data_IF_292218282113
#
_entry.id   IF_292218282113
#
_cell.length_a   1.000
_cell.length_b   1.000
_cell.length_c   1.000
_cell.angle_alpha   90.00
_cell.angle_beta   90.00
_cell.angle_gamma   90.00
#
_symmetry.space_group_name_H-M   'P 1'
#
loop_
_entity.id
_entity.type
_entity.pdbx_description
1 polymer ?
#
# COMPACT_ATOMS: atom_id res chain seq x y z
N UNK A 1 -41.85 19.97 -51.06
CA UNK A 1 -42.57 18.71 -51.17
C UNK A 1 -41.95 18.01 -50.36
N UNK A 2 -42.79 18.17 -49.13
CA UNK A 2 -43.70 17.24 -48.45
C UNK A 2 -43.07 15.53 -49.06
N UNK A 3 -42.71 15.01 -47.88
CA UNK A 3 -43.93 13.49 -47.02
C UNK A 3 -43.72 13.39 -45.72
N UNK A 4 -44.64 13.50 -44.74
CA UNK A 4 -45.12 13.58 -43.59
C UNK A 4 -45.51 11.67 -43.74
N UNK A 5 -44.35 10.58 -42.75
CA UNK A 5 -45.43 9.93 -42.75
C UNK A 5 -44.61 9.43 -40.89
N UNK A 6 -45.90 9.50 -40.00
CA UNK A 6 -46.85 8.99 -39.19
C UNK A 6 -46.17 7.52 -38.70
N UNK A 7 -46.16 7.36 -37.49
CA UNK A 7 -46.47 6.59 -36.18
C UNK A 7 -46.66 5.06 -36.04
N UNK A 8 -45.72 4.65 -35.56
CA UNK A 8 -46.37 3.27 -34.67
C UNK A 8 -45.68 2.86 -33.59
N UNK A 9 -46.28 3.39 -32.23
CA UNK A 9 -46.69 2.86 -31.14
C UNK A 9 -46.65 1.16 -30.66
N UNK A 10 -45.91 0.75 -30.34
CA UNK A 10 -45.30 -1.05 -29.99
C UNK A 10 -45.18 -0.75 -28.53
N UNK A 11 -45.74 -0.81 -27.88
CA UNK A 11 -45.72 -1.08 -26.19
C UNK A 11 -45.56 -2.81 -26.15
N UNK A 12 -44.00 -2.92 -26.03
CA UNK A 12 -43.58 -4.07 -25.22
C UNK A 12 -42.94 -4.74 -23.91
N UNK A 13 -43.96 -4.90 -23.80
CA UNK A 13 -43.55 -5.12 -22.41
C UNK A 13 -42.35 -6.52 -22.13
N UNK A 14 -41.34 -6.16 -21.44
CA UNK A 14 -40.21 -7.35 -21.13
C UNK A 14 -40.61 -7.11 -19.75
N UNK A 15 -40.29 -8.71 -19.31
CA UNK A 15 -40.51 -8.99 -18.35
C UNK A 15 -39.11 -9.23 -17.43
N UNK A 16 -38.87 -8.49 -16.38
CA UNK A 16 -37.63 -8.45 -15.26
C UNK A 16 -37.36 -9.68 -15.01
N UNK A 17 -36.05 -10.26 -15.58
CA UNK A 17 -35.62 -11.30 -15.06
C UNK A 17 -33.92 -10.90 -14.39
N UNK A 18 -34.47 -10.84 -13.02
CA UNK A 18 -33.39 -10.77 -12.00
C UNK A 18 -32.59 -11.95 -11.92
N UNK A 19 -31.14 -11.94 -13.00
CA UNK A 19 -30.09 -12.73 -13.02
C UNK A 19 -29.51 -11.75 -11.92
N UNK A 20 -29.09 -12.66 -10.87
CA UNK A 20 -28.00 -12.20 -9.55
C UNK A 20 -26.82 -12.41 -11.03
N UNK A 21 -26.05 -11.67 -11.06
CA UNK A 21 -24.70 -11.66 -11.32
C UNK A 21 -23.83 -11.48 -9.47
N UNK A 22 -23.38 -12.83 -9.93
CA UNK A 22 -22.35 -12.96 -8.31
C UNK A 22 -21.53 -11.87 -8.85
N UNK A 23 -21.25 -10.53 -8.83
CA UNK A 23 -19.55 -10.38 -9.31
C UNK A 23 -18.88 -10.64 -7.93
N UNK A 24 -17.56 -11.78 -8.26
CA UNK A 24 -16.55 -11.42 -7.53
C UNK A 24 -16.09 -10.60 -7.19
N UNK A 25 -15.88 -9.91 -6.28
CA UNK A 25 -14.96 -8.68 -5.99
C UNK A 25 -14.36 -9.48 -5.24
N UNK A 26 -13.17 -9.91 -5.44
CA UNK A 26 -11.66 -9.43 -5.08
C UNK A 26 -11.53 -8.58 -4.06
N UNK A 27 -12.44 -8.56 -3.26
CA UNK A 27 -11.69 -7.53 -2.01
C UNK A 27 -10.55 -8.09 -1.30
N UNK A 28 -9.64 -7.78 -2.34
CA UNK A 28 -8.23 -7.92 -1.00
C UNK A 28 -8.75 -7.17 0.38
N UNK A 29 -9.32 -7.10 1.21
CA UNK A 29 -9.55 -7.03 2.52
C UNK A 29 -8.53 -7.32 3.39
N UNK A 30 -7.56 -6.19 3.38
CA UNK A 30 -6.76 -6.35 4.57
C UNK A 30 -7.57 -6.13 6.00
N UNK A 31 -8.24 -7.08 6.68
CA UNK A 31 -8.44 -7.34 7.17
C UNK A 31 -7.76 -6.38 8.52
N UNK A 32 -7.46 -4.82 8.60
CA UNK A 32 -6.90 -4.33 9.69
C UNK A 32 -7.94 -4.55 10.84
N UNK A 33 -7.67 -5.45 11.64
CA UNK A 33 -8.51 -5.45 12.64
C UNK A 33 -8.15 -4.04 13.22
N UNK A 34 -9.21 -3.02 13.22
CA UNK A 34 -9.76 -2.45 13.80
C UNK A 34 -10.22 -2.47 15.57
N UNK A 35 -8.72 -2.63 16.03
CA UNK A 35 -8.85 -2.67 17.49
C UNK A 35 -9.84 -1.83 17.92
N UNK A 36 -10.75 -2.59 18.67
CA UNK A 36 -11.77 -1.59 19.39
C UNK A 36 -11.29 -0.45 19.89
N UNK A 37 -11.40 0.70 19.46
CA UNK A 37 -10.70 2.20 20.11
C UNK A 37 -11.16 2.77 21.24
N UNK A 38 -11.59 1.51 22.21
CA UNK A 38 -12.25 1.89 23.65
C UNK A 38 -10.85 1.11 24.54
N UNK A 39 -10.22 -0.01 23.80
CA UNK A 39 -9.07 -0.30 24.70
C UNK A 39 -7.99 0.68 24.80
N UNK A 40 -7.63 1.70 26.14
CA UNK A 40 -6.86 2.29 26.64
C UNK A 40 -5.66 2.02 27.30
N UNK A 41 -5.40 0.82 27.41
CA UNK A 41 -4.50 -0.30 27.85
C UNK A 41 -2.99 0.39 27.17
N UNK A 42 -2.31 -0.23 28.31
CA UNK A 42 -1.02 0.94 27.80
C UNK A 42 -0.29 0.15 26.70
N UNK A 43 -0.49 -1.53 26.40
CA UNK A 43 -0.16 -2.08 25.25
C UNK A 43 -1.21 -1.74 23.81
N UNK A 44 -1.83 -1.24 24.11
CA UNK A 44 -3.02 -1.05 23.24
C UNK A 44 -2.62 0.43 22.38
N UNK A 45 -2.08 1.52 23.14
CA UNK A 45 -1.98 2.50 22.80
C UNK A 45 -0.28 2.70 22.18
N UNK A 46 0.54 1.66 22.53
CA UNK A 46 2.34 1.19 21.88
C UNK A 46 1.41 0.53 20.39
N UNK A 47 0.68 -0.44 20.52
CA UNK A 47 0.40 -0.98 19.02
C UNK A 47 -0.09 0.18 18.02
N UNK A 48 -1.25 0.99 18.66
CA UNK A 48 -1.33 2.15 17.63
C UNK A 48 -0.41 3.14 17.33
N UNK A 49 0.68 3.34 18.04
CA UNK A 49 1.80 4.31 17.87
C UNK A 49 2.36 3.49 16.82
N UNK A 50 2.73 2.40 17.31
CA UNK A 50 3.72 1.13 16.16
C UNK A 50 2.70 1.62 14.20
N UNK A 51 1.03 1.72 14.62
CA UNK A 51 0.21 1.34 13.24
C UNK A 51 0.65 2.40 12.86
N UNK A 52 0.57 4.11 13.84
CA UNK A 52 0.61 4.95 13.11
C UNK A 52 1.33 5.43 12.59
N UNK A 53 2.90 4.46 12.53
CA UNK A 53 4.26 5.12 11.64
C UNK A 53 4.10 4.22 10.12
N UNK A 54 3.43 2.95 10.52
CA UNK A 54 3.32 1.96 9.64
C UNK A 54 2.33 3.18 8.11
N UNK A 55 1.19 3.26 8.89
CA UNK A 55 0.21 4.19 8.29
C UNK A 55 0.88 4.89 7.33
N UNK A 56 1.77 6.07 7.97
CA UNK A 56 2.11 7.15 7.52
C UNK A 56 3.02 6.78 6.53
N UNK A 57 4.00 5.45 6.25
CA UNK A 57 4.77 5.53 5.12
C UNK A 57 3.67 4.23 4.18
N UNK A 58 3.17 3.84 4.32
CA UNK A 58 2.09 2.72 3.51
C UNK A 58 1.96 3.69 2.12
N UNK A 59 1.23 4.57 1.91
CA UNK A 59 1.51 5.60 1.01
C UNK A 59 2.61 5.36 0.41
N UNK A 60 3.64 5.62 0.80
CA UNK A 60 5.19 5.70 0.67
C UNK A 60 5.77 4.65 -1.27
N UNK A 61 4.94 3.46 -0.74
CA UNK A 61 5.07 2.47 -1.43
C UNK A 61 5.19 2.50 -2.79
N UNK A 62 3.95 3.15 -3.34
CA UNK A 62 3.66 4.01 -4.18
C UNK A 62 4.82 4.65 -5.15
N UNK A 63 4.81 5.46 -4.03
CA UNK A 63 6.15 6.56 -4.45
C UNK A 63 7.67 6.03 -4.78
N UNK A 64 8.04 4.62 -4.04
CA UNK A 64 8.90 3.66 -4.33
C UNK A 64 8.77 2.92 -5.59
N UNK A 65 7.38 2.41 -5.93
CA UNK A 65 7.48 1.64 -7.42
C UNK A 65 7.76 2.58 -8.65
N UNK A 66 6.86 3.96 -8.75
CA UNK A 66 7.20 4.77 -9.43
C UNK A 66 8.58 5.97 -9.85
N UNK A 67 9.72 5.83 -9.02
CA UNK A 67 10.73 6.39 -8.46
C UNK A 67 11.81 5.37 -9.69
N UNK A 68 11.95 3.88 -9.05
CA UNK A 68 12.18 2.71 -9.41
C UNK A 68 12.06 2.60 -11.05
N UNK A 69 10.91 2.69 -11.37
CA UNK A 69 10.39 2.37 -12.99
C UNK A 69 10.70 3.52 -13.50
N UNK A 70 11.15 4.82 -13.11
CA UNK A 70 11.19 5.99 -13.82
C UNK A 70 13.17 6.11 -13.83
N UNK A 71 13.83 5.56 -12.57
CA UNK A 71 15.00 5.31 -13.39
C UNK A 71 15.62 3.98 -14.16
N UNK A 72 14.64 2.93 -13.87
CA UNK A 72 15.13 1.62 -14.60
C UNK A 72 15.14 2.80 -15.96
N UNK A 73 13.96 3.40 -16.83
CA UNK A 73 13.59 3.64 -18.01
C UNK A 73 15.17 4.55 -18.39
N UNK A 74 15.40 5.87 -17.43
CA UNK A 74 16.60 6.29 -17.39
C UNK A 74 17.77 5.33 -17.78
N UNK A 75 18.01 4.17 -17.51
CA UNK A 75 19.33 3.07 -17.48
C UNK A 75 18.86 2.51 -18.90
N UNK A 76 17.27 2.22 -19.66
CA UNK A 76 17.06 1.35 -20.25
C UNK A 76 17.86 2.90 -21.78
N UNK A 77 16.93 3.58 -21.83
CA UNK A 77 16.79 4.83 -22.85
C UNK A 77 18.60 5.69 -23.07
N UNK A 78 19.58 5.24 -22.32
CA UNK A 78 20.90 5.49 -21.73
C UNK A 78 20.98 6.79 -21.53
N UNK A 79 19.83 7.48 -21.01
CA UNK A 79 19.67 8.88 -20.80
C UNK A 79 20.34 9.10 -19.01
N UNK A 80 21.15 8.15 -18.65
CA UNK A 80 21.54 8.14 -17.38
C UNK A 80 23.21 9.04 -17.70
N UNK A 81 23.53 8.74 -18.49
CA UNK A 81 24.83 9.47 -18.64
C UNK A 81 26.16 9.09 -17.44
N UNK A 82 26.57 10.26 -16.74
CA UNK A 82 28.17 10.07 -15.93
C UNK A 82 26.94 9.45 -14.59
N UNK A 83 25.53 9.56 -14.02
CA UNK A 83 25.06 9.21 -13.39
C UNK A 83 24.72 7.53 -13.18
N UNK A 84 24.90 6.55 -13.78
CA UNK A 84 24.94 5.41 -14.31
C UNK A 84 24.56 4.28 -13.42
N UNK A 85 26.02 4.75 -12.39
CA UNK A 85 26.38 3.75 -11.41
C UNK A 85 25.38 4.45 -9.62
N UNK A 86 25.13 5.79 -9.58
CA UNK A 86 24.25 6.16 -8.86
C UNK A 86 22.58 5.65 -9.21
N UNK A 87 22.44 5.91 -10.10
CA UNK A 87 21.09 4.93 -10.65
C UNK A 87 20.85 4.06 -10.03
N UNK A 88 21.70 3.06 -10.41
CA UNK A 88 21.50 1.27 -9.92
C UNK A 88 21.72 1.19 -8.50
N UNK A 89 22.21 2.25 -7.42
CA UNK A 89 22.93 2.15 -6.72
C UNK A 89 20.94 2.61 -6.01
N UNK A 90 20.68 3.50 -6.39
CA UNK A 90 19.02 4.35 -5.85
C UNK A 90 17.84 3.14 -6.16
N UNK A 91 18.35 2.68 -7.33
CA UNK A 91 17.12 1.30 -7.80
C UNK A 91 17.64 0.44 -6.35
N UNK A 92 18.42 -0.06 -5.99
CA UNK A 92 18.87 -1.10 -4.94
C UNK A 92 18.15 -0.69 -3.73
N UNK A 93 18.22 0.69 -3.62
CA UNK A 93 17.63 0.99 -2.00
C UNK A 93 16.02 0.95 -1.88
N UNK A 94 15.85 1.43 -3.10
CA UNK A 94 14.56 1.61 -3.41
C UNK A 94 13.98 0.01 -3.12
N UNK A 95 14.11 -0.90 -3.86
CA UNK A 95 14.17 -2.29 -3.20
C UNK A 95 14.16 -3.23 -2.24
N UNK A 96 15.35 -2.09 -1.34
CA UNK A 96 15.64 -3.06 0.26
C UNK A 96 14.63 -2.16 1.06
N UNK A 97 14.17 -1.08 0.77
CA UNK A 97 13.34 -0.04 1.39
C UNK A 97 11.88 -1.24 1.06
N UNK A 98 11.52 -1.10 -0.16
CA UNK A 98 10.34 -1.89 -0.07
C UNK A 98 10.08 -3.04 0.44
N UNK A 99 11.49 -4.29 0.13
CA UNK A 99 11.27 -5.19 0.46
C UNK A 99 11.11 -5.39 2.35
N UNK A 100 11.64 -4.44 3.03
CA UNK A 100 12.02 -4.38 4.30
C UNK A 100 10.57 -4.35 5.29
N UNK A 101 9.58 -3.22 4.46
CA UNK A 101 8.57 -3.09 4.96
C UNK A 101 7.42 -3.98 4.65
N UNK A 102 7.13 -4.91 3.58
CA UNK A 102 7.13 -5.93 3.06
C UNK A 102 7.21 -7.62 4.23
N UNK A 103 8.40 -7.27 4.58
CA UNK A 103 8.83 -8.10 5.59
C UNK A 103 8.27 -7.80 7.02
N UNK A 104 8.21 -6.95 7.56
CA UNK A 104 7.77 -6.49 8.63
C UNK A 104 6.64 -6.54 8.97
N UNK A 105 5.28 -5.92 7.64
CA UNK A 105 4.41 -6.74 8.11
C UNK A 105 3.82 -7.92 7.75
N UNK A 106 4.44 -8.86 7.24
CA UNK A 106 4.41 -10.26 7.78
C UNK A 106 4.82 -10.64 8.73
N UNK A 107 5.69 -10.05 9.31
CA UNK A 107 6.53 -10.45 10.88
C UNK A 107 5.88 -10.15 11.47
N UNK A 108 4.89 -8.92 11.61
CA UNK A 108 4.14 -8.23 12.82
C UNK A 108 3.29 -9.14 13.36
N UNK A 109 2.77 -9.68 14.20
CA UNK A 109 1.71 -10.57 15.10
C UNK A 109 1.97 -10.36 16.49
N UNK A 110 1.47 -9.06 17.20
CA UNK A 110 1.39 -8.80 18.44
C UNK A 110 0.02 -9.66 19.10
N UNK A 111 -0.57 -10.39 18.59
CA UNK A 111 -2.14 -11.39 18.36
C UNK A 111 -1.20 -12.55 18.81
N UNK A 112 -0.71 -13.54 18.60
CA UNK A 112 0.24 -14.48 19.07
C UNK A 112 0.64 -14.52 20.36
N UNK A 113 0.65 -13.09 20.76
CA UNK A 113 1.21 -12.96 22.02
C UNK A 113 0.44 -12.68 23.49
N UNK A 114 -0.27 -13.85 24.14
CA UNK A 114 -0.89 -13.39 25.22
C UNK A 114 -0.54 -12.84 26.36
N UNK A 115 0.67 -12.80 27.02
CA UNK A 115 1.69 -12.48 27.91
C UNK A 115 1.35 -10.94 27.96
N UNK A 116 0.67 -10.24 28.73
CA UNK A 116 0.72 -8.90 28.40
C UNK A 116 1.82 -8.09 28.41
N UNK A 117 3.15 -8.57 29.34
CA UNK A 117 4.78 -8.19 29.38
C UNK A 117 5.43 -8.08 28.40
N UNK A 118 5.21 -9.40 27.75
CA UNK A 118 6.02 -9.98 26.68
C UNK A 118 5.46 -9.35 25.86
N UNK A 119 4.12 -9.10 25.07
CA UNK A 119 3.40 -8.29 24.24
C UNK A 119 3.92 -6.71 23.96
N UNK A 120 4.02 -6.24 25.61
CA UNK A 120 4.53 -4.79 25.68
C UNK A 120 6.55 -4.95 25.17
N UNK A 121 7.18 -5.97 25.20
CA UNK A 121 8.90 -5.89 25.08
C UNK A 121 8.66 -6.14 23.77
N UNK A 122 7.57 -7.04 22.68
CA UNK A 122 7.19 -7.00 21.14
C UNK A 122 7.23 -5.94 20.98
N UNK A 123 6.12 -5.12 21.12
CA UNK A 123 5.54 -4.14 20.74
C UNK A 123 6.65 -2.77 20.67
N UNK A 124 7.99 -2.53 21.71
CA UNK A 124 8.79 -1.67 21.87
C UNK A 124 9.98 -1.92 20.89
N UNK A 125 9.73 -2.93 21.08
CA UNK A 125 10.74 -3.59 19.64
C UNK A 125 10.91 -3.45 18.53
N UNK A 126 9.22 -4.17 17.99
CA UNK A 126 8.57 -3.56 16.48
C UNK A 126 8.67 -2.02 16.23
N UNK A 127 8.28 -1.20 17.56
CA UNK A 127 8.51 0.07 17.03
C UNK A 127 10.11 0.43 16.63
N UNK A 128 10.70 -0.02 17.01
CA UNK A 128 12.38 0.22 16.60
C UNK A 128 12.51 -0.29 15.58
N UNK A 129 12.08 -1.06 15.28
CA UNK A 129 12.06 -1.28 13.27
C UNK A 129 11.22 -0.76 12.63
N UNK A 130 9.98 -0.56 12.84
CA UNK A 130 9.07 -0.23 12.06
C UNK A 130 9.49 1.60 11.75
N UNK A 131 10.16 1.90 12.97
CA UNK A 131 10.62 3.22 12.58
C UNK A 131 12.32 3.63 12.17
N UNK A 132 13.01 2.69 11.57
CA UNK A 132 13.95 1.97 10.98
C UNK A 132 13.69 1.74 9.23
N UNK A 133 12.61 1.25 8.99
CA UNK A 133 11.71 0.63 8.00
C UNK A 133 11.55 2.18 7.44
N UNK A 134 10.62 3.08 7.96
CA UNK A 134 10.49 4.24 7.51
C UNK A 134 11.63 5.59 7.41
N UNK A 135 12.47 5.13 8.06
CA UNK A 135 13.96 5.96 8.00
C UNK A 135 14.54 5.70 6.31
N UNK A 136 14.96 4.59 6.52
CA UNK A 136 15.15 3.90 5.24
C UNK A 136 14.22 4.15 3.87
N UNK A 137 13.06 4.12 3.90
CA UNK A 137 11.87 4.10 2.93
C UNK A 137 11.89 5.81 2.33
N UNK A 138 12.38 6.60 3.81
CA UNK A 138 12.50 8.20 2.86
C UNK A 138 13.64 8.55 2.52
N UNK A 139 14.63 7.89 3.02
CA UNK A 139 16.25 8.55 2.50
C UNK A 139 16.33 8.27 1.06
N UNK A 140 15.66 6.14 0.82
CA UNK A 140 15.72 5.78 -0.60
C UNK A 140 15.04 6.79 -1.70
N UNK A 141 13.75 7.24 -0.53
CA UNK A 141 13.00 8.17 -2.41
C UNK A 141 13.51 9.16 -2.22
N UNK A 142 13.65 10.36 -1.25
CA UNK A 142 14.71 11.57 -1.81
C UNK A 142 16.33 11.36 -2.49
N UNK A 143 16.86 10.39 -2.12
CA UNK A 143 17.97 10.36 -2.90
C UNK A 143 17.92 9.72 -4.37
N UNK A 144 16.51 9.17 -4.65
CA UNK A 144 15.62 8.47 -6.30
C UNK A 144 15.16 9.88 -6.72
N UNK A 145 14.77 10.80 -5.66
CA UNK A 145 14.30 12.02 -6.48
C UNK A 145 15.14 13.46 -7.17
N UNK A 146 16.30 13.02 -6.91
CA UNK A 146 17.16 13.33 -7.08
C UNK A 146 18.35 13.97 -8.65
N UNK A 147 17.80 12.05 -8.81
CA UNK A 147 18.39 11.53 -10.30
C UNK A 147 17.66 11.55 -11.17
#
# INVERSE_FOLDING_TARGET
MKTILKISSLALLVLLHACGQKSHDHEHGHDHHAQDSTDTSPNAKLYSEVMAIHDEVMPKMGDIYTLKEGLKKKLEDNSAGDKKSEIESAITKLDEADKAMRVWMREFKPEDITDEAKKREYLDNEMKKVKKVREDMLAAIEQAKVL
#
